data_IF_471991169936
#
_entry.id   IF_471991169936
#
_cell.length_a   1.000
_cell.length_b   1.000
_cell.length_c   1.000
_cell.angle_alpha   90.00
_cell.angle_beta   90.00
_cell.angle_gamma   90.00
#
_symmetry.space_group_name_H-M   'P 1'
#
loop_
_entity.id
_entity.type
_entity.pdbx_description
1 polymer ?
#
# COMPACT_ATOMS: atom_id res chain seq x y z
N UNK A 1 -24.84 1.87 -2.44
CA UNK A 1 -25.07 2.78 -3.67
C UNK A 1 -24.85 2.22 -5.14
N UNK A 2 -25.77 2.86 -5.44
CA UNK A 2 -25.56 2.63 -7.37
C UNK A 2 -24.40 2.88 -7.91
N UNK A 3 -23.23 2.06 -8.40
CA UNK A 3 -22.11 2.29 -9.01
C UNK A 3 -22.08 3.42 -9.48
N UNK A 4 -23.33 3.66 -10.57
CA UNK A 4 -23.42 5.00 -11.45
C UNK A 4 -23.31 6.38 -10.81
N UNK A 5 -23.32 6.24 -9.40
CA UNK A 5 -23.46 7.55 -8.66
C UNK A 5 -21.85 7.72 -8.18
N UNK A 6 -20.89 7.40 -8.56
CA UNK A 6 -19.32 7.86 -8.17
C UNK A 6 -18.85 8.37 -9.34
N UNK A 7 -18.79 9.35 -9.33
CA UNK A 7 -18.66 10.60 -10.72
C UNK A 7 -17.55 10.00 -11.71
N UNK A 8 -17.34 10.09 -12.30
CA UNK A 8 -17.00 9.83 -14.08
C UNK A 8 -17.20 8.49 -14.19
N UNK A 9 -17.79 7.58 -13.72
CA UNK A 9 -18.59 6.05 -14.67
C UNK A 9 -19.33 6.47 -15.93
N UNK A 10 -20.47 7.29 -15.41
CA UNK A 10 -21.68 7.35 -16.63
C UNK A 10 -22.59 6.11 -16.78
N UNK A 11 -23.03 5.71 -17.75
CA UNK A 11 -23.68 5.16 -18.45
C UNK A 11 -22.73 3.87 -19.14
N UNK A 12 -22.24 4.30 -19.76
CA UNK A 12 -20.89 3.12 -20.67
C UNK A 12 -20.65 2.11 -19.91
N UNK A 13 -19.60 2.95 -18.76
CA UNK A 13 -18.86 1.90 -17.54
C UNK A 13 -19.76 1.48 -16.50
N UNK A 14 -20.96 2.16 -16.48
CA UNK A 14 -21.68 1.40 -15.38
C UNK A 14 -22.67 0.21 -15.51
N UNK A 15 -22.35 0.08 -17.11
CA UNK A 15 -23.08 -0.91 -17.78
C UNK A 15 -21.93 -1.85 -18.26
N UNK A 16 -20.98 -1.99 -17.69
CA UNK A 16 -19.68 -2.63 -18.16
C UNK A 16 -19.36 -3.08 -16.73
N UNK A 17 -19.28 -2.63 -15.88
CA UNK A 17 -19.00 -2.81 -14.25
C UNK A 17 -20.47 -3.96 -14.03
N UNK A 18 -21.50 -3.57 -14.34
CA UNK A 18 -23.03 -4.33 -13.81
C UNK A 18 -22.66 -5.45 -14.65
N UNK A 19 -21.99 -5.65 -15.65
CA UNK A 19 -21.88 -6.87 -16.49
C UNK A 19 -20.59 -7.96 -16.09
N UNK A 20 -20.25 -7.19 -15.35
CA UNK A 20 -19.18 -8.01 -14.49
C UNK A 20 -18.96 -8.42 -12.90
N UNK A 21 -20.25 -7.58 -12.84
CA UNK A 21 -21.06 -8.54 -11.34
C UNK A 21 -20.65 -7.13 -10.37
N UNK A 22 -20.29 -5.92 -10.78
CA UNK A 22 -20.41 -4.41 -9.76
C UNK A 22 -21.37 -3.91 -9.75
N UNK A 23 -22.75 -4.10 -9.35
CA UNK A 23 -23.83 -3.24 -9.26
C UNK A 23 -23.97 -1.74 -8.37
N UNK A 24 -22.94 -2.22 -7.34
CA UNK A 24 -23.27 -1.40 -6.36
C UNK A 24 -21.35 -1.11 -5.78
N UNK A 25 -21.39 0.29 -5.05
CA UNK A 25 -20.56 0.86 -4.98
C UNK A 25 -19.72 0.25 -3.75
N UNK A 26 -20.54 -0.48 -2.71
CA UNK A 26 -19.87 -1.50 -1.94
C UNK A 26 -19.50 -2.88 -2.64
N UNK A 27 -19.78 -3.01 -3.73
CA UNK A 27 -19.11 -4.35 -4.80
C UNK A 27 -17.64 -3.68 -4.79
N UNK A 28 -17.73 -2.34 -5.50
CA UNK A 28 -16.33 -1.53 -6.10
C UNK A 28 -14.96 -2.36 -4.70
N UNK A 29 -15.41 -1.41 -3.15
CA UNK A 29 -14.55 -1.42 -2.10
C UNK A 29 -14.18 -2.44 -1.64
N UNK A 30 -14.83 -3.29 -1.97
CA UNK A 30 -14.30 -5.01 -1.50
C UNK A 30 -12.98 -5.78 -2.18
N UNK A 31 -13.07 -4.90 -3.81
CA UNK A 31 -12.01 -5.88 -4.24
C UNK A 31 -10.60 -5.39 -4.48
N UNK A 32 -9.52 -6.62 -3.96
CA UNK A 32 -8.38 -6.40 -3.97
C UNK A 32 -7.73 -6.19 -5.00
N UNK A 33 -6.48 -6.31 -5.41
CA UNK A 33 -5.86 -5.53 -6.64
C UNK A 33 -6.09 -6.61 -7.61
N UNK A 34 -6.14 -7.92 -7.59
CA UNK A 34 -6.21 -9.02 -8.12
C UNK A 34 -7.65 -8.81 -8.93
N UNK A 35 -8.55 -9.07 -8.20
CA UNK A 35 -9.77 -8.59 -8.50
C UNK A 35 -9.79 -7.59 -9.34
N UNK A 36 -9.50 -5.99 -8.70
CA UNK A 36 -9.39 -5.07 -10.12
C UNK A 36 -8.80 -5.21 -11.54
N UNK A 37 -7.85 -6.01 -10.75
CA UNK A 37 -6.84 -6.42 -12.49
C UNK A 37 -7.81 -7.66 -13.59
N UNK A 38 -8.42 -8.00 -12.92
CA UNK A 38 -9.34 -9.03 -13.47
C UNK A 38 -10.71 -8.52 -14.15
N UNK A 39 -10.79 -7.53 -13.43
CA UNK A 39 -12.63 -6.84 -13.66
C UNK A 39 -11.45 -5.20 -14.85
N UNK A 40 -10.74 -5.39 -14.61
CA UNK A 40 -9.51 -4.75 -15.92
C UNK A 40 -9.65 -5.04 -17.12
N UNK A 41 -9.07 -6.30 -17.01
CA UNK A 41 -9.25 -7.34 -18.08
C UNK A 41 -10.61 -7.38 -18.83
N UNK A 42 -11.54 -7.75 -17.77
CA UNK A 42 -12.88 -8.10 -18.41
C UNK A 42 -13.33 -6.94 -19.08
N UNK A 43 -13.74 -5.99 -18.44
CA UNK A 43 -14.32 -4.90 -18.87
C UNK A 43 -13.39 -4.25 -19.97
N UNK A 44 -12.03 -4.36 -20.11
CA UNK A 44 -11.66 -3.31 -20.93
C UNK A 44 -11.47 -1.97 -19.87
N UNK A 45 -11.59 -1.74 -19.05
CA UNK A 45 -11.57 -0.48 -18.14
C UNK A 45 -9.68 -0.54 -18.06
N UNK A 46 -9.54 0.79 -18.00
CA UNK A 46 -7.50 0.49 -17.45
C UNK A 46 -7.52 0.62 -16.03
N UNK A 47 -6.72 -0.40 -15.29
CA UNK A 47 -6.97 -0.74 -13.85
C UNK A 47 -6.46 0.84 -12.83
N UNK A 48 -6.10 1.95 -13.49
CA UNK A 48 -5.64 3.44 -13.00
C UNK A 48 -6.93 3.72 -13.02
N UNK A 49 -7.81 3.66 -13.93
CA UNK A 49 -9.14 4.54 -13.85
C UNK A 49 -10.03 3.58 -12.41
N UNK A 50 -10.29 2.33 -12.77
CA UNK A 50 -10.44 1.37 -11.77
C UNK A 50 -10.13 1.79 -10.34
N UNK A 51 -8.96 2.11 -10.23
CA UNK A 51 -8.64 2.31 -8.79
C UNK A 51 -9.04 3.77 -8.27
N UNK A 52 -9.30 4.82 -8.97
CA UNK A 52 -9.78 5.90 -8.62
C UNK A 52 -11.34 5.90 -8.25
N UNK A 53 -11.61 5.26 -9.04
CA UNK A 53 -13.21 4.86 -8.99
C UNK A 53 -13.10 4.27 -7.62
N UNK A 54 -12.19 3.28 -7.43
CA UNK A 54 -12.27 2.16 -5.81
C UNK A 54 -12.01 3.91 -4.77
N UNK A 55 -10.87 4.63 -4.30
CA UNK A 55 -10.69 5.51 -3.74
C UNK A 55 -11.76 6.26 -3.67
N UNK A 56 -12.48 6.68 -4.67
CA UNK A 56 -14.14 7.73 -4.28
C UNK A 56 -14.95 6.93 -3.66
N UNK A 57 -15.04 5.76 -4.17
CA UNK A 57 -16.17 4.47 -3.49
C UNK A 57 -16.16 4.42 -1.88
N UNK A 58 -14.35 4.61 -1.84
CA UNK A 58 -14.02 4.02 0.07
C UNK A 58 -14.36 5.34 0.56
N UNK A 59 -14.45 6.90 -0.05
CA UNK A 59 -15.25 7.95 0.87
C UNK A 59 -16.95 7.94 0.90
N UNK A 60 -17.14 7.29 -0.39
CA UNK A 60 -18.65 7.28 -0.12
C UNK A 60 -19.04 6.14 0.84
N UNK A 61 -18.26 5.03 1.19
CA UNK A 61 -18.61 3.74 1.88
C UNK A 61 -18.11 3.52 3.21
N UNK A 62 -17.06 4.11 3.67
CA UNK A 62 -15.81 4.26 4.56
C UNK A 62 -16.04 5.04 5.45
N UNK A 63 -16.63 6.46 5.45
CA UNK A 63 -17.46 7.44 5.91
C UNK A 63 -18.87 7.86 5.55
N UNK A 64 -19.08 7.65 7.50
CA UNK A 64 -20.57 7.65 7.72
C UNK A 64 -20.95 9.39 7.37
N UNK A 65 -21.88 9.39 6.29
CA UNK A 65 -22.68 10.54 6.14
C UNK A 65 -21.63 11.17 4.66
N UNK A 66 -20.77 10.68 4.39
CA UNK A 66 -20.01 11.42 3.03
C UNK A 66 -20.94 10.65 2.06
N UNK A 67 -21.91 10.90 1.45
CA UNK A 67 -23.00 10.31 0.68
C UNK A 67 -22.18 10.47 -0.91
N UNK A 68 -22.60 10.76 -2.03
CA UNK A 68 -22.10 10.39 -3.74
C UNK A 68 -22.04 12.18 -3.58
N UNK A 69 -22.66 12.91 -3.26
CA UNK A 69 -22.85 14.53 -3.51
C UNK A 69 -21.60 15.53 -2.56
N UNK A 70 -21.18 14.73 -1.39
CA UNK A 70 -20.30 15.43 -0.72
C UNK A 70 -18.71 14.02 -1.28
N UNK A 71 -19.21 13.22 -1.49
CA UNK A 71 -17.25 12.98 -2.06
C UNK A 71 -17.40 13.25 -3.48
N UNK A 72 -18.06 13.78 -4.42
CA UNK A 72 -17.62 14.50 -5.55
C UNK A 72 -17.08 15.83 -4.95
N UNK A 73 -17.72 16.56 -3.78
CA UNK A 73 -17.47 18.29 -3.62
C UNK A 73 -16.04 17.77 -3.16
N UNK A 74 -15.71 16.70 -1.82
CA UNK A 74 -14.27 16.89 -1.74
C UNK A 74 -13.56 16.23 -2.79
N UNK A 75 -13.48 15.87 -3.43
CA UNK A 75 -12.79 15.24 -4.57
C UNK A 75 -12.53 16.49 -5.52
N UNK A 76 -13.37 17.52 -5.88
CA UNK A 76 -13.31 18.63 -6.85
C UNK A 76 -12.50 19.63 -5.48
N UNK A 77 -12.27 19.66 -4.67
CA UNK A 77 -11.50 20.37 -3.84
C UNK A 77 -10.06 19.71 -3.26
N UNK A 78 -9.64 18.93 -4.25
CA UNK A 78 -8.72 17.51 -4.27
C UNK A 78 -8.52 17.08 -2.81
N UNK A 79 -9.57 16.14 -2.52
CA UNK A 79 -9.44 15.11 -1.38
C UNK A 79 -10.16 13.99 -2.29
N UNK A 80 -9.38 13.46 -3.01
CA UNK A 80 -9.73 12.38 -3.93
C UNK A 80 -9.77 11.05 -3.38
N UNK A 81 -9.30 10.85 -1.60
CA UNK A 81 -9.29 9.55 -1.25
C UNK A 81 -9.51 9.86 0.58
N UNK A 82 -9.81 8.66 0.61
CA UNK A 82 -9.93 8.52 2.96
C UNK A 82 -8.41 9.24 3.38
N UNK A 83 -7.24 8.19 2.39
CA UNK A 83 -6.32 9.07 2.92
C UNK A 83 -5.48 10.49 2.92
N UNK A 84 -6.15 10.96 1.62
CA UNK A 84 -5.91 12.18 1.64
C UNK A 84 -7.19 13.51 2.66
N UNK A 85 -7.84 12.73 2.66
CA UNK A 85 -8.64 13.37 3.68
C UNK A 85 -8.54 13.43 5.49
N UNK A 86 -8.05 12.11 5.53
CA UNK A 86 -7.52 11.89 7.24
C UNK A 86 -6.12 12.87 7.20
N UNK A 87 -5.77 13.38 6.40
CA UNK A 87 -4.80 14.55 6.58
C UNK A 87 -5.23 16.03 6.53
N UNK A 88 -6.59 16.69 6.44
CA UNK A 88 -7.17 17.55 6.24
C UNK A 88 -7.13 18.54 7.48
N UNK A 89 -7.19 19.82 7.19
CA UNK A 89 -7.79 20.59 8.54
C UNK A 89 -9.14 20.95 8.27
N UNK A 90 -10.28 20.41 9.34
CA UNK A 90 -11.64 20.91 9.15
C UNK A 90 -12.20 22.41 8.62
N UNK A 91 -11.52 23.40 9.24
CA UNK A 91 -12.16 24.55 9.16
C UNK A 91 -11.39 25.19 7.58
N UNK A 92 -10.05 24.74 6.80
CA UNK A 92 -9.80 24.56 5.69
C UNK A 92 -10.42 24.35 5.11
N UNK A 93 -10.69 22.88 5.00
CA UNK A 93 -11.94 22.49 3.84
C UNK A 93 -13.18 22.64 3.84
N UNK A 94 -13.78 23.34 5.24
CA UNK A 94 -14.78 23.64 4.85
C UNK A 94 -14.81 25.11 4.40
N UNK A 95 -14.10 25.95 4.63
CA UNK A 95 -13.55 27.22 3.45
C UNK A 95 -13.50 26.36 2.23
N UNK A 96 -12.78 25.57 1.56
CA UNK A 96 -12.87 25.49 0.31
C UNK A 96 -14.11 25.20 -0.05
N UNK A 97 -15.40 24.11 0.50
CA UNK A 97 -16.50 24.00 0.58
C UNK A 97 -17.23 24.95 -0.22
N UNK A 98 -17.47 26.07 0.74
CA UNK A 98 -17.53 27.48 0.71
C UNK A 98 -17.78 28.13 -0.21
N UNK A 99 -16.00 27.92 -1.00
CA UNK A 99 -15.67 28.78 -2.29
C UNK A 99 -16.05 27.91 -3.23
N UNK A 100 -16.38 26.80 -3.48
CA UNK A 100 -16.60 25.38 -4.62
C UNK A 100 -18.40 25.67 -4.51
N UNK A 101 -19.04 26.23 -3.34
CA UNK A 101 -20.36 26.30 -3.64
C UNK A 101 -21.03 27.80 -3.94
N UNK A 102 -19.94 28.42 -4.32
CA UNK A 102 -19.71 30.31 -4.74
C UNK A 102 -19.63 29.76 -6.17
N UNK A 103 -18.67 29.06 -6.25
CA UNK A 103 -17.93 29.18 -8.10
C UNK A 103 -19.05 28.19 -8.53
N UNK A 104 -19.73 27.31 -8.41
CA UNK A 104 -20.65 26.41 -8.85
C UNK A 104 -21.79 26.44 -7.63
N UNK A 105 -22.69 27.25 -7.89
CA UNK A 105 -23.83 27.17 -7.41
C UNK A 105 -25.03 25.89 -7.27
N UNK A 106 -25.76 25.43 -6.27
CA UNK A 106 -26.60 24.28 -6.33
C UNK A 106 -25.81 22.39 -6.62
N UNK A 107 -24.54 22.66 -6.12
CA UNK A 107 -23.77 21.88 -5.77
C UNK A 107 -23.81 21.01 -4.78
N UNK A 108 -23.83 21.50 -3.56
CA UNK A 108 -24.51 21.06 -2.48
C UNK A 108 -25.86 21.14 -2.12
N UNK A 109 -26.78 20.06 -1.80
CA UNK A 109 -28.05 20.67 -1.23
C UNK A 109 -27.70 21.22 -0.28
N UNK A 110 -26.75 20.71 0.81
CA UNK A 110 -26.29 21.82 1.76
C UNK A 110 -24.85 21.64 2.29
N UNK A 111 -24.54 22.65 2.99
CA UNK A 111 -22.89 22.72 3.08
C UNK A 111 -22.75 21.83 4.17
N UNK A 112 -21.72 20.89 4.38
CA UNK A 112 -21.48 20.21 5.51
C UNK A 112 -20.73 21.32 6.76
N UNK A 113 -21.22 20.80 7.70
CA UNK A 113 -20.44 21.47 9.53
C UNK A 113 -19.73 21.28 9.43
N UNK A 114 -19.13 22.02 10.39
CA UNK A 114 -17.40 21.92 10.92
C UNK A 114 -17.57 20.96 11.69
N UNK A 115 -18.74 20.33 12.33
CA UNK A 115 -18.38 18.98 12.96
C UNK A 115 -18.60 18.09 12.32
N UNK A 116 -19.76 18.07 11.43
CA UNK A 116 -19.55 16.98 10.31
C UNK A 116 -17.94 16.62 9.45
N UNK A 117 -17.50 17.90 9.47
CA UNK A 117 -16.22 17.42 8.70
C UNK A 117 -14.98 17.03 9.31
N UNK A 118 -15.09 17.24 11.44
CA UNK A 118 -14.21 16.64 12.07
C UNK A 118 -14.61 15.00 12.34
N UNK A 119 -15.80 14.90 12.20
CA UNK A 119 -16.50 13.52 12.63
C UNK A 119 -15.84 12.85 11.12
N UNK A 120 -15.70 13.15 10.06
CA UNK A 120 -15.45 12.80 8.61
C UNK A 120 -14.03 12.47 8.69
N UNK A 121 -13.28 13.50 9.20
CA UNK A 121 -11.88 13.59 9.43
C UNK A 121 -11.49 11.98 10.62
N UNK A 122 -11.87 12.32 11.51
CA UNK A 122 -11.71 11.14 12.18
C UNK A 122 -12.02 9.52 11.88
N UNK A 123 -13.36 9.76 11.40
CA UNK A 123 -13.34 8.10 10.56
C UNK A 123 -12.44 8.00 9.75
N UNK A 124 -12.39 9.05 8.69
CA UNK A 124 -11.04 8.98 7.57
C UNK A 124 -9.88 8.40 8.44
N UNK A 125 -9.06 8.76 9.40
CA UNK A 125 -8.25 8.67 10.24
C UNK A 125 -7.98 7.27 11.00
N UNK A 126 -9.01 6.78 11.68
CA UNK A 126 -9.44 5.79 11.66
C UNK A 126 -9.25 4.35 10.72
N UNK A 127 -9.42 4.80 10.05
CA UNK A 127 -9.97 3.94 8.58
C UNK A 127 -8.29 3.63 7.89
N UNK A 128 -7.92 5.01 7.95
CA UNK A 128 -6.82 5.14 7.20
C UNK A 128 -5.42 4.43 8.27
N UNK A 129 -5.59 4.60 9.58
CA UNK A 129 -4.55 3.74 10.68
C UNK A 129 -4.61 2.22 10.36
N UNK A 130 -6.15 2.07 10.45
CA UNK A 130 -6.27 0.38 9.95
C UNK A 130 -6.19 -0.25 8.87
N UNK A 131 -6.07 0.74 8.01
CA UNK A 131 -5.35 0.50 6.69
C UNK A 131 -4.16 0.56 6.18
N UNK A 132 -3.26 1.09 7.16
CA UNK A 132 -1.92 1.44 7.30
C UNK A 132 -1.10 0.01 7.50
N UNK A 133 -1.83 -0.37 8.88
CA UNK A 133 -1.95 -1.84 9.05
C UNK A 133 -2.76 -2.42 8.50
N UNK A 134 -3.55 -2.30 7.14
CA UNK A 134 -4.36 -3.67 6.34
C UNK A 134 -3.91 -3.51 5.15
N UNK A 135 -3.59 -2.12 3.83
CA UNK A 135 -3.20 -2.25 2.58
C UNK A 135 -2.59 -1.24 1.63
N UNK A 136 -1.80 -1.41 1.24
CA UNK A 136 -1.73 -1.30 -0.44
C UNK A 136 -1.54 -2.91 -0.91
N UNK A 137 -1.53 -3.10 -2.34
CA UNK A 137 -0.95 -4.53 -2.41
C UNK A 137 0.61 -4.42 -2.25
N UNK A 138 0.73 -5.14 -1.20
CA UNK A 138 2.12 -5.31 -0.68
C UNK A 138 3.26 -5.33 -1.33
N UNK A 139 4.37 -4.75 -1.23
CA UNK A 139 5.21 -5.69 -2.32
C UNK A 139 5.21 -6.95 -2.96
N UNK A 140 4.87 -7.11 -4.06
CA UNK A 140 5.19 -8.43 -5.17
C UNK A 140 6.08 -8.92 -4.55
N UNK A 141 5.19 -10.37 -4.41
CA UNK A 141 6.69 -11.47 -3.57
C UNK A 141 7.75 -11.30 -4.69
N UNK A 142 7.43 -11.72 -5.95
CA UNK A 142 8.72 -11.32 -7.05
C UNK A 142 9.92 -10.55 -7.09
N UNK A 143 9.37 -9.74 -6.13
CA UNK A 143 10.31 -8.37 -5.79
C UNK A 143 11.94 -9.03 -5.08
N UNK A 144 11.25 -9.89 -3.51
CA UNK A 144 12.32 -10.61 -3.43
C UNK A 144 13.41 -11.09 -4.02
N UNK A 145 14.60 -11.01 -3.85
CA UNK A 145 15.67 -11.67 -4.47
C UNK A 145 15.55 -13.22 -4.43
N UNK A 146 15.81 -13.81 -5.34
CA UNK A 146 15.54 -15.68 -5.15
C UNK A 146 13.92 -16.00 -5.33
N UNK A 147 12.63 -15.20 -5.01
CA UNK A 147 11.69 -15.43 -5.35
C UNK A 147 11.15 -15.53 -6.72
N UNK A 148 10.99 -16.71 -7.97
CA UNK A 148 10.21 -16.83 -9.22
C UNK A 148 8.98 -16.91 -9.04
N UNK A 149 8.49 -16.96 -10.31
CA UNK A 149 7.09 -16.69 -10.03
C UNK A 149 6.33 -18.59 -9.75
N UNK A 150 7.21 -19.44 -9.62
CA UNK A 150 6.75 -20.45 -9.17
C UNK A 150 6.72 -20.35 -7.57
N UNK A 151 7.63 -20.17 -6.80
CA UNK A 151 7.75 -19.94 -5.36
C UNK A 151 6.37 -18.30 -4.90
N UNK A 152 6.45 -17.70 -5.96
CA UNK A 152 5.12 -16.83 -5.59
C UNK A 152 3.86 -17.10 -5.66
N UNK A 153 3.68 -18.39 -6.46
CA UNK A 153 2.62 -19.23 -6.76
C UNK A 153 2.29 -19.78 -5.61
N UNK A 154 3.39 -20.57 -5.10
CA UNK A 154 3.44 -21.21 -4.11
C UNK A 154 2.73 -21.01 -2.80
N UNK A 155 3.20 -19.44 -2.40
CA UNK A 155 3.40 -18.35 -1.29
C UNK A 155 1.76 -18.09 -1.38
N UNK A 156 1.42 -17.61 -2.56
CA UNK A 156 0.48 -17.01 -2.68
C UNK A 156 -0.71 -18.18 -2.53
N UNK A 157 -0.98 -19.50 -2.79
CA UNK A 157 -1.63 -20.83 -2.63
C UNK A 157 -1.46 -21.25 -1.44
N UNK A 158 -0.65 -20.48 -0.31
CA UNK A 158 0.00 -20.97 0.97
C UNK A 158 -1.00 -19.56 1.68
N UNK A 159 -1.46 -19.22 1.02
CA UNK A 159 -2.53 -17.81 2.11
C UNK A 159 -0.94 -16.67 1.98
N UNK A 160 -0.15 -16.19 1.51
CA UNK A 160 0.78 -14.97 1.78
C UNK A 160 0.89 -14.46 -0.08
N UNK A 161 0.92 -13.10 -0.17
CA UNK A 161 0.77 -12.92 -1.20
C UNK A 161 1.44 -11.59 -1.62
N UNK A 162 2.41 -11.15 -0.25
CA UNK A 162 3.18 -9.90 -0.29
C UNK A 162 4.48 -10.13 0.65
N UNK A 163 5.31 -8.92 0.30
CA UNK A 163 6.18 -9.16 0.92
C UNK A 163 6.00 -8.72 2.58
N UNK A 164 5.02 -8.11 2.55
CA UNK A 164 4.47 -7.15 4.19
C UNK A 164 4.00 -8.64 4.82
N UNK A 165 3.27 -9.36 4.26
CA UNK A 165 2.65 -10.50 5.18
C UNK A 165 3.86 -11.22 5.71
N UNK A 166 5.12 -11.73 4.87
CA UNK A 166 6.07 -12.56 5.73
C UNK A 166 6.36 -11.96 7.36
N UNK A 167 6.33 -10.46 6.89
CA UNK A 167 7.36 -9.91 7.97
C UNK A 167 6.85 -10.11 9.62
N UNK A 168 5.49 -10.39 9.92
CA UNK A 168 4.87 -10.44 11.26
C UNK A 168 4.78 -12.11 11.66
N UNK A 169 5.35 -12.87 10.54
CA UNK A 169 5.23 -14.04 10.82
C UNK A 169 6.16 -15.15 11.90
N UNK A 170 5.74 -15.67 12.96
CA UNK A 170 6.32 -15.94 14.10
C UNK A 170 7.50 -17.10 13.74
N UNK A 171 8.41 -17.50 13.91
CA UNK A 171 8.73 -18.85 13.55
C UNK A 171 8.20 -20.15 13.56
N UNK A 172 6.97 -20.18 14.10
CA UNK A 172 5.58 -21.18 14.17
C UNK A 172 5.13 -21.30 12.67
N UNK A 173 4.87 -20.35 12.52
CA UNK A 173 4.32 -19.48 11.34
C UNK A 173 5.14 -19.92 10.30
N UNK A 174 6.12 -19.68 9.99
CA UNK A 174 7.17 -19.68 9.11
C UNK A 174 7.30 -21.55 8.67
N UNK A 175 7.15 -22.74 9.97
CA UNK A 175 7.37 -24.02 9.44
C UNK A 175 5.49 -23.98 8.99
N UNK A 176 4.86 -23.68 9.38
CA UNK A 176 4.04 -23.87 9.12
C UNK A 176 3.45 -23.42 7.54
N UNK A 177 3.72 -22.52 7.06
CA UNK A 177 4.01 -22.00 5.58
C UNK A 177 5.02 -22.87 4.93
N UNK A 178 6.19 -22.74 5.60
CA UNK A 178 6.83 -24.16 4.83
C UNK A 178 6.48 -25.64 4.24
N UNK A 179 5.19 -26.29 5.54
CA UNK A 179 4.67 -27.19 5.15
C UNK A 179 3.45 -27.01 3.79
N UNK A 180 2.78 -25.88 3.97
CA UNK A 180 1.44 -25.75 3.60
C UNK A 180 2.45 -25.54 1.52
N UNK A 181 3.33 -24.52 1.38
CA UNK A 181 4.13 -24.35 0.59
C UNK A 181 4.71 -25.07 0.01
N UNK A 182 5.42 -26.25 0.53
CA UNK A 182 6.34 -27.19 0.38
C UNK A 182 7.90 -26.45 0.05
N UNK A 183 7.81 -25.17 0.60
CA UNK A 183 9.65 -23.82 0.57
C UNK A 183 9.76 -24.67 1.76
N UNK A 184 11.22 -24.57 1.98
CA UNK A 184 12.40 -24.86 2.94
C UNK A 184 11.86 -23.43 3.97
N UNK A 185 11.54 -24.20 5.08
CA UNK A 185 11.55 -22.79 6.35
C UNK A 185 12.98 -22.03 6.33
N UNK A 186 13.97 -22.56 5.65
CA UNK A 186 15.01 -21.37 5.85
C UNK A 186 15.44 -20.96 4.76
N UNK A 187 14.47 -20.59 3.85
CA UNK A 187 14.49 -19.81 2.51
C UNK A 187 13.14 -19.01 3.02
N UNK A 188 11.97 -19.70 3.70
CA UNK A 188 11.15 -18.58 4.05
C UNK A 188 11.81 -17.59 5.22
N UNK A 189 12.46 -17.89 5.88
CA UNK A 189 13.31 -17.17 7.16
C UNK A 189 14.15 -15.78 6.20
N UNK A 190 14.44 -16.37 5.28
CA UNK A 190 15.67 -15.25 4.70
C UNK A 190 14.40 -14.33 3.68
N UNK A 191 13.52 -15.13 3.26
CA UNK A 191 12.77 -14.05 2.38
C UNK A 191 11.77 -12.56 3.29
N UNK A 192 11.60 -13.36 4.39
CA UNK A 192 11.16 -12.36 5.74
C UNK A 192 11.91 -11.39 5.87
N UNK A 193 13.43 -11.84 6.09
CA UNK A 193 13.94 -10.63 6.69
C UNK A 193 14.67 -9.73 5.30
N UNK A 194 14.78 -10.12 3.83
CA UNK A 194 14.50 -9.11 2.67
C UNK A 194 13.49 -8.46 2.61
N UNK A 195 12.00 -8.92 3.46
CA UNK A 195 11.08 -8.40 3.11
C UNK A 195 11.17 -7.15 4.11
N UNK A 196 11.84 -7.37 5.45
CA UNK A 196 11.99 -6.45 6.44
C UNK A 196 12.79 -5.07 5.95
N UNK A 197 13.87 -5.91 5.42
CA UNK A 197 15.12 -4.81 4.98
C UNK A 197 14.34 -3.70 3.90
N UNK A 198 13.71 -4.20 3.24
CA UNK A 198 12.86 -3.38 2.20
C UNK A 198 12.19 -2.65 2.27
N UNK A 199 11.42 -2.50 3.56
CA UNK A 199 10.90 -1.55 4.37
C UNK A 199 11.80 0.38 4.12
N UNK A 200 13.29 -0.26 3.70
CA UNK A 200 14.03 1.36 4.18
C UNK A 200 13.89 1.65 2.41
N UNK A 201 13.60 2.66 2.29
CA UNK A 201 13.34 3.46 1.12
C UNK A 201 15.42 3.66 0.25
N UNK A 202 15.17 2.89 -0.49
CA UNK A 202 16.62 2.91 -1.40
C UNK A 202 17.21 1.46 -0.98
N UNK A 203 16.68 0.81 -0.33
CA UNK A 203 17.33 -0.62 -0.11
C UNK A 203 16.00 -1.38 -0.96
N UNK A 204 16.73 -1.72 -2.29
CA UNK A 204 16.25 -2.69 -3.51
C UNK A 204 16.32 -3.98 -2.91
N UNK A 205 15.99 -5.43 -3.77
CA UNK A 205 16.25 -6.43 -3.59
C UNK A 205 17.71 -6.66 -3.80
N UNK A 206 18.85 -6.13 -4.46
CA UNK A 206 19.95 -6.53 -4.78
C UNK A 206 20.51 -6.01 -3.02
N UNK A 207 20.25 -5.20 -2.74
CA UNK A 207 21.16 -4.78 -1.47
C UNK A 207 20.15 -5.20 -0.07
N UNK A 208 18.76 -5.85 -0.17
CA UNK A 208 18.56 -6.41 0.88
C UNK A 208 19.46 -8.04 1.13
N UNK A 209 19.80 -8.87 0.22
CA UNK A 209 20.82 -9.35 -0.58
C UNK A 209 22.10 -9.55 0.36
N UNK A 210 22.71 -8.44 -0.25
CA UNK A 210 23.80 -8.05 0.10
C UNK A 210 23.71 -7.53 1.67
N UNK A 211 23.20 -6.88 2.70
CA UNK A 211 22.90 -6.97 3.93
C UNK A 211 22.37 -7.97 4.29
N UNK A 212 21.72 -8.97 3.93
CA UNK A 212 21.67 -10.09 4.82
C UNK A 212 22.68 -11.14 4.61
N UNK A 213 23.72 -11.09 3.74
CA UNK A 213 24.68 -11.81 3.46
C UNK A 213 26.02 -11.57 4.27
N UNK A 214 25.80 -9.66 4.35
CA UNK A 214 26.52 -9.15 5.35
C UNK A 214 26.62 -9.13 6.88
N UNK A 215 25.71 -10.29 7.15
CA UNK A 215 24.76 -10.64 8.71
C UNK A 215 24.56 -9.37 9.05
N UNK A 216 22.87 -8.98 8.64
CA UNK A 216 22.30 -7.85 8.93
C UNK A 216 21.05 -8.04 8.39
N UNK A 217 20.27 -8.85 9.35
CA UNK A 217 19.22 -9.73 8.78
C UNK A 217 17.77 -9.26 8.97
N UNK A 218 17.94 -7.65 9.48
CA UNK A 218 16.57 -6.96 10.08
C UNK A 218 16.48 -5.38 9.95
N UNK A 219 15.68 -4.66 9.69
CA UNK A 219 15.61 -3.07 10.48
C UNK A 219 16.11 -3.01 11.63
N UNK A 220 15.73 -4.18 12.75
CA UNK A 220 15.90 -3.41 14.46
C UNK A 220 17.28 -3.85 14.24
N UNK A 221 18.01 -4.92 13.94
CA UNK A 221 19.42 -5.29 13.66
C UNK A 221 20.71 -3.82 12.76
N UNK A 222 19.81 -3.63 11.93
CA UNK A 222 20.61 -2.71 10.66
C UNK A 222 20.33 -1.12 11.77
N UNK A 223 19.35 -0.57 12.65
CA UNK A 223 19.13 0.45 13.11
C UNK A 223 20.15 0.91 14.43
N UNK A 224 20.77 -0.37 15.00
CA UNK A 224 21.75 -0.44 15.75
C UNK A 224 23.30 -0.46 15.11
N UNK A 225 23.49 -0.38 14.19
CA UNK A 225 24.80 -0.60 13.54
C UNK A 225 25.31 0.68 13.54
N UNK A 226 26.83 0.97 12.99
CA UNK A 226 27.85 1.74 12.82
C UNK A 226 27.98 1.94 11.31
N UNK A 227 27.21 3.19 11.03
CA UNK A 227 27.48 3.63 9.87
C UNK A 227 28.87 3.18 8.72
N UNK A 228 30.03 3.25 9.60
CA UNK A 228 31.64 3.06 8.98
C UNK A 228 31.92 1.79 8.91
N UNK A 229 31.64 0.98 10.22
CA UNK A 229 31.90 -0.48 10.18
C UNK A 229 30.94 -1.00 9.30
N UNK A 230 29.52 -0.60 9.15
CA UNK A 230 28.93 -1.47 7.99
C UNK A 230 29.23 -1.35 6.39
N UNK A 231 29.59 -0.23 6.24
CA UNK A 231 30.46 0.00 4.81
C UNK A 231 31.92 -1.17 4.67
N UNK A 232 32.55 -1.06 5.85
CA UNK A 232 33.38 -1.74 5.89
C UNK A 232 33.37 -3.44 5.82
N UNK A 233 32.43 -3.56 6.42
CA UNK A 233 32.30 -5.19 6.39
C UNK A 233 31.05 -5.16 5.05
N UNK A 234 30.51 -4.87 4.27
CA UNK A 234 30.10 -4.86 3.08
C UNK A 234 31.19 -4.87 2.01
N UNK A 235 32.33 -4.13 2.40
CA UNK A 235 33.05 -4.18 1.46
C UNK A 235 34.51 -5.04 1.19
N UNK A 236 34.40 -5.76 2.77
CA UNK A 236 35.23 -7.22 3.16
C UNK A 236 34.45 -7.96 2.45
N UNK A 237 33.24 -8.49 2.26
CA UNK A 237 32.23 -9.36 1.76
C UNK A 237 32.38 -9.14 0.69
N UNK A 238 31.82 -8.37 0.12
CA UNK A 238 31.91 -8.21 -1.66
C UNK A 238 33.77 -8.36 -2.22
N UNK A 239 34.47 -8.12 -1.40
CA UNK A 239 35.77 -8.95 -1.57
C UNK A 239 35.93 -10.29 -2.10
N UNK A 240 35.06 -10.82 -1.19
CA UNK A 240 35.14 -12.41 -0.71
C UNK A 240 34.25 -12.96 -1.64
N UNK A 241 32.68 -12.05 -2.23
CA UNK A 241 31.79 -12.17 -2.76
C UNK A 241 31.58 -11.34 -3.90
N UNK A 242 32.12 -11.09 -5.15
CA UNK A 242 32.37 -10.11 -5.83
C UNK A 242 30.51 -9.98 -6.34
N UNK A 243 30.01 -9.20 -7.78
CA UNK A 243 28.74 -9.53 -8.08
C UNK A 243 27.50 -9.63 -7.60
N UNK A 244 27.25 -9.39 -6.06
CA UNK A 244 26.05 -9.56 -5.71
C UNK A 244 25.39 -8.35 -5.99
N UNK A 245 25.86 -7.12 -5.82
CA UNK A 245 25.04 -6.04 -6.38
C UNK A 245 26.11 -5.15 -7.75
N UNK A 246 25.11 -4.30 -8.02
CA UNK A 246 25.79 -3.78 -9.48
C UNK A 246 26.49 -2.68 -9.39
N UNK A 247 26.57 -1.88 -8.30
CA UNK A 247 27.60 -1.01 -7.27
C UNK A 247 27.17 -1.03 -5.34
N UNK A 248 28.67 -0.98 -5.35
CA UNK A 248 28.29 -0.66 -3.77
C UNK A 248 27.54 0.11 -2.83
N UNK A 249 26.79 0.27 -1.88
CA UNK A 249 26.43 1.72 -1.38
C UNK A 249 27.81 2.28 -1.13
N UNK A 250 27.50 3.96 -0.95
CA UNK A 250 27.72 5.07 -0.34
C UNK A 250 27.81 5.27 1.06
N UNK A 251 28.78 5.74 2.55
CA UNK A 251 28.69 5.75 3.04
C UNK A 251 27.16 6.33 4.04
N UNK A 252 27.28 7.61 3.04
CA UNK A 252 25.69 8.19 3.13
C UNK A 252 24.54 8.18 3.06
N UNK A 253 24.80 7.19 1.96
CA UNK A 253 23.63 5.81 1.36
C UNK A 253 23.08 5.02 3.30
N UNK A 254 24.54 4.76 3.73
CA UNK A 254 24.40 3.40 4.77
C UNK A 254 23.72 4.67 5.76
N UNK A 255 24.54 5.45 6.30
CA UNK A 255 23.88 6.57 7.44
C UNK A 255 22.12 7.27 7.05
N UNK A 256 22.19 6.90 5.28
CA UNK A 256 20.20 7.61 5.80
C UNK A 256 19.42 5.91 5.59
N UNK A 257 19.99 4.88 5.40
CA UNK A 257 19.61 3.64 5.51
C UNK A 257 19.45 3.36 7.53
N UNK A 258 20.59 3.56 7.91
CA UNK A 258 20.79 3.18 9.81
C UNK A 258 19.29 4.51 10.15
N UNK A 259 19.05 5.31 9.49
CA UNK A 259 18.48 6.25 10.26
C UNK A 259 17.03 6.00 10.17
N UNK A 260 16.27 5.57 8.66
CA UNK A 260 15.16 5.26 8.74
C UNK A 260 15.01 4.08 8.88
N UNK A 261 15.72 2.91 9.41
CA UNK A 261 15.85 2.15 10.31
C UNK A 261 15.49 1.88 11.77
N UNK A 262 16.29 2.85 12.67
CA UNK A 262 15.64 3.85 13.64
C UNK A 262 14.20 4.19 13.61
N UNK A 263 14.04 4.89 12.84
CA UNK A 263 12.38 5.48 12.73
C UNK A 263 11.51 4.46 12.30
N UNK A 264 12.11 3.07 12.20
CA UNK A 264 10.88 1.95 11.55
C UNK A 264 10.70 1.44 12.81
N UNK A 265 11.73 1.09 13.71
CA UNK A 265 11.83 0.44 15.31
C UNK A 265 10.29 1.29 15.63
#
# INVERSE_FOLDING_TARGET
MKIIEIEGIGKNYAKDLNKAGIEEVENLTKLGREELEELAEKTKISLKLLDKWQEHADLMVLLKGVGPEYADALNKIGIDSVKEFSHRNPKNTLKKLEQLDKEEPDILRQLPTLDDLKDWIEQAKEKYEVDKKTKGPGTKLIKIEGIGDKYAKDLKKAGIETCEELIPLSKNDLKELADKSGISAKLLDKWQEHADLMRIKGVGPEYAELLNKAGIDSVKEFAQRNPENTLEKIEDFDKENPDVVRRLPLLDEIKEWITQAKDLE
#
